data_IF_750416116673
#
_entry.id   IF_750416116673
#
_cell.length_a   1.000
_cell.length_b   1.000
_cell.length_c   1.000
_cell.angle_alpha   90.00
_cell.angle_beta   90.00
_cell.angle_gamma   90.00
#
_symmetry.space_group_name_H-M   'P 1'
#
loop_
_entity.id
_entity.type
_entity.pdbx_description
1 polymer ?
#
# COMPACT_ATOMS: atom_id res chain seq x y z
N UNK A 1 -13.65 -2.40 -6.43
CA UNK A 1 -12.12 -3.36 -5.90
C UNK A 1 -10.88 -3.41 -5.75
N UNK A 2 -10.68 -3.63 -7.41
CA UNK A 2 -9.50 -3.50 -7.85
C UNK A 2 -8.55 -2.69 -7.79
N UNK A 3 -8.99 -1.72 -7.92
CA UNK A 3 -8.39 -0.15 -7.70
C UNK A 3 -8.18 0.35 -6.41
N UNK A 4 -8.97 -0.49 -5.21
CA UNK A 4 -8.30 -0.35 -3.99
C UNK A 4 -7.45 -1.35 -3.86
N UNK A 5 -7.12 -2.60 -4.24
CA UNK A 5 -6.36 -3.32 -4.23
C UNK A 5 -4.96 -2.51 -4.60
N UNK A 6 -5.11 -2.16 -5.62
CA UNK A 6 -3.64 -1.83 -5.97
C UNK A 6 -3.26 -0.69 -5.58
N UNK A 7 -4.25 0.39 -5.02
CA UNK A 7 -4.08 1.61 -4.12
C UNK A 7 -3.10 1.01 -2.43
N UNK A 8 -3.74 0.02 -2.20
CA UNK A 8 -3.03 -1.16 -0.85
C UNK A 8 -1.71 -1.68 -1.18
N UNK A 9 -1.43 -2.49 -2.21
CA UNK A 9 -0.31 -2.63 -2.51
C UNK A 9 0.64 -0.99 -2.85
N UNK A 10 0.08 0.23 -3.30
CA UNK A 10 0.94 0.80 -3.04
C UNK A 10 1.76 1.58 -2.07
N UNK A 11 0.23 1.86 -0.90
CA UNK A 11 0.37 2.35 0.19
C UNK A 11 1.37 1.03 0.87
N UNK A 12 1.57 -0.29 0.59
CA UNK A 12 3.03 -1.13 1.44
C UNK A 12 4.39 -0.70 0.63
N UNK A 13 4.27 -0.28 -0.61
CA UNK A 13 5.41 -0.12 -1.14
C UNK A 13 6.34 0.89 -0.98
N UNK A 14 5.39 2.03 -0.74
CA UNK A 14 5.72 3.32 -0.25
C UNK A 14 6.05 3.56 1.12
N UNK A 15 5.49 2.88 2.31
CA UNK A 15 5.38 3.54 3.79
C UNK A 15 6.04 2.01 4.21
N UNK A 16 7.01 0.98 3.55
CA UNK A 16 6.71 0.15 4.41
C UNK A 16 7.98 -0.83 3.29
N UNK A 17 7.87 -1.10 2.29
CA UNK A 17 8.61 -1.85 1.76
C UNK A 17 9.88 -0.98 1.21
N UNK A 18 9.67 -0.03 0.50
CA UNK A 18 10.94 0.84 0.25
C UNK A 18 11.17 2.09 0.93
N UNK A 19 10.65 1.84 2.50
CA UNK A 19 11.26 2.44 3.87
C UNK A 19 12.58 1.99 3.83
N UNK A 20 13.42 3.21 3.81
CA UNK A 20 14.48 2.92 3.06
C UNK A 20 15.70 2.09 4.15
N UNK A 21 15.42 2.05 5.30
CA UNK A 21 16.46 1.58 6.42
C UNK A 21 15.88 0.49 6.89
N UNK A 22 14.78 0.51 7.64
CA UNK A 22 14.50 -0.82 8.37
C UNK A 22 14.33 -2.51 7.76
N UNK A 23 13.89 -2.09 6.26
CA UNK A 23 13.87 -3.56 5.65
C UNK A 23 15.16 -4.16 4.56
N UNK A 24 16.28 -2.75 4.32
CA UNK A 24 17.18 -2.78 3.38
C UNK A 24 18.57 -3.48 4.12
N UNK A 25 18.79 -4.81 4.31
CA UNK A 25 19.70 -5.37 4.95
C UNK A 25 20.31 -6.75 3.71
N UNK A 26 21.40 -7.02 3.36
CA UNK A 26 22.09 -7.66 2.26
C UNK A 26 21.51 -9.36 2.29
N UNK A 27 20.87 -9.07 3.54
CA UNK A 27 21.05 -10.74 4.19
C UNK A 27 18.80 -11.08 3.96
N UNK A 28 18.75 -9.69 3.65
CA UNK A 28 17.16 -9.78 3.18
C UNK A 28 16.86 -10.07 1.80
N UNK A 29 17.09 -10.13 1.16
CA UNK A 29 16.32 -10.34 -0.74
C UNK A 29 16.11 -11.75 -0.72
N UNK A 30 15.22 -12.11 -0.23
CA UNK A 30 14.66 -14.02 -0.86
C UNK A 30 13.83 -14.18 -2.08
N UNK A 31 14.08 -13.51 -2.74
CA UNK A 31 13.63 -13.14 -4.54
C UNK A 31 12.61 -12.23 -4.91
N UNK A 32 12.57 -12.40 -6.52
CA UNK A 32 11.52 -11.38 -6.99
C UNK A 32 10.44 -10.58 -6.59
N UNK A 33 9.81 -11.97 -5.67
CA UNK A 33 8.34 -11.62 -5.28
C UNK A 33 8.30 -10.82 -3.85
N UNK A 34 9.57 -10.84 -2.91
CA UNK A 34 9.24 -10.44 -1.42
C UNK A 34 8.89 -9.51 -1.42
N UNK A 35 9.00 -8.12 -2.45
CA UNK A 35 8.52 -7.27 -2.67
C UNK A 35 7.09 -6.56 -2.31
N UNK A 36 6.32 -7.63 -2.64
CA UNK A 36 5.00 -8.18 -2.83
C UNK A 36 4.28 -7.43 -1.31
N UNK A 37 3.50 -7.19 -1.45
CA UNK A 37 2.48 -7.16 -0.50
C UNK A 37 2.08 -8.73 0.22
N UNK A 38 1.86 -9.87 0.17
CA UNK A 38 1.06 -10.85 -0.01
C UNK A 38 2.30 -11.72 0.22
N UNK A 39 3.47 -11.53 -0.31
CA UNK A 39 4.83 -12.47 -0.16
C UNK A 39 5.99 -11.78 0.86
N UNK A 40 5.65 -10.78 1.16
CA UNK A 40 6.43 -9.72 2.30
C UNK A 40 6.71 -10.91 3.50
N UNK A 41 8.26 -11.01 3.68
CA UNK A 41 8.67 -11.76 4.79
C UNK A 41 8.69 -10.84 6.29
N UNK A 42 8.39 -9.50 6.31
CA UNK A 42 7.67 -9.04 7.36
C UNK A 42 6.41 -9.35 7.54
N UNK A 43 6.06 -10.85 8.31
CA UNK A 43 4.61 -10.70 8.54
C UNK A 43 4.31 -10.43 9.35
N UNK A 44 4.53 -9.68 10.57
CA UNK A 44 3.99 -9.38 12.18
C UNK A 44 3.73 -7.57 11.31
N UNK A 45 4.76 -7.15 10.66
CA UNK A 45 4.69 -5.81 10.18
C UNK A 45 3.57 -5.56 8.94
N UNK A 46 3.49 -6.48 8.32
CA UNK A 46 2.29 -6.34 7.28
C UNK A 46 1.01 -6.68 7.74
N UNK A 47 0.96 -7.86 8.51
CA UNK A 47 -0.41 -8.32 9.80
C UNK A 47 -0.96 -6.65 10.17
N UNK A 48 -0.24 -6.36 10.97
CA UNK A 48 0.01 -4.52 11.47
C UNK A 48 -0.56 -3.97 10.60
N UNK A 49 0.28 -3.62 9.48
CA UNK A 49 0.11 -2.47 8.47
C UNK A 49 -1.59 -2.58 8.13
N UNK A 50 -1.61 -3.76 7.42
CA UNK A 50 -3.45 -4.01 6.77
C UNK A 50 -4.12 -4.19 7.75
N UNK A 51 -3.91 -4.54 9.19
CA UNK A 51 -4.90 -4.34 10.38
C UNK A 51 -5.48 -2.72 10.19
N UNK A 52 -4.43 -1.81 10.58
CA UNK A 52 -4.68 -0.89 10.66
C UNK A 52 -5.36 0.19 9.23
N UNK A 53 -4.84 -0.09 8.22
CA UNK A 53 -5.86 0.34 7.31
C UNK A 53 -7.13 -0.50 7.42
N UNK A 54 -7.32 -1.70 7.41
CA UNK A 54 -8.92 -1.97 7.74
C UNK A 54 -9.73 -1.56 8.82
N UNK A 55 -8.78 -0.97 9.59
CA UNK A 55 -9.92 -0.02 10.62
C UNK A 55 -9.88 1.48 10.59
N UNK A 56 -9.25 2.40 9.44
CA UNK A 56 -8.77 3.73 9.24
C UNK A 56 -9.41 4.20 8.50
N UNK A 57 -8.90 3.53 7.02
CA UNK A 57 -9.36 3.92 5.87
C UNK A 57 -10.74 3.82 5.17
N UNK A 58 -11.13 4.91 4.05
CA UNK A 58 -12.13 4.25 3.51
C UNK A 58 -12.70 3.28 2.96
N UNK A 59 -14.37 2.64 3.31
CA UNK A 59 -14.68 1.64 2.76
C UNK A 59 -13.92 0.59 1.52
N UNK A 60 -14.05 1.52 0.59
CA UNK A 60 -13.17 0.40 -0.22
C UNK A 60 -11.54 0.04 0.05
N UNK A 61 -10.81 1.01 0.61
CA UNK A 61 -9.31 0.62 0.79
C UNK A 61 -9.59 -0.60 2.29
N UNK A 62 -10.29 -0.43 3.23
CA UNK A 62 -10.47 -1.38 4.15
C UNK A 62 -10.47 -2.71 3.75
N UNK A 63 -11.77 -2.56 2.94
CA UNK A 63 -12.29 -3.74 2.50
C UNK A 63 -11.23 -4.60 1.57
N UNK A 64 -10.80 -3.63 1.24
CA UNK A 64 -9.37 -4.87 -0.06
C UNK A 64 -8.54 -4.66 1.36
N UNK A 65 -8.02 -4.28 2.60
CA UNK A 65 -7.00 -4.73 3.60
C UNK A 65 -7.70 -5.98 4.38
N UNK A 66 -8.99 -6.02 4.79
CA UNK A 66 -9.86 -7.10 5.18
C UNK A 66 -9.58 -8.39 4.11
N UNK A 67 -9.45 -8.00 2.70
CA UNK A 67 -9.41 -9.03 1.93
C UNK A 67 -7.82 -10.25 1.69
N UNK A 68 -6.76 -8.99 2.13
CA UNK A 68 -5.68 -8.90 2.30
C UNK A 68 -5.25 -9.84 3.59
N UNK A 69 -6.21 -9.81 4.81
CA UNK A 69 -5.69 -10.59 5.95
C UNK A 69 -6.57 -11.83 5.60
N UNK A 70 -7.89 -11.74 5.45
CA UNK A 70 -8.57 -12.87 5.35
C UNK A 70 -7.54 -13.96 4.02
N UNK A 71 -7.20 -13.59 3.22
CA UNK A 71 -6.39 -14.05 1.53
C UNK A 71 -5.04 -14.78 2.92
N UNK A 72 -4.64 -14.48 3.74
CA UNK A 72 -3.56 -14.28 4.33
C UNK A 72 -3.58 -15.42 6.03
N UNK A 73 -5.06 -15.28 5.95
CA UNK A 73 -5.51 -16.36 7.40
C UNK A 73 -5.10 -15.95 8.34
N UNK A 74 -5.10 -14.74 8.39
CA UNK A 74 -4.16 -13.52 9.67
C UNK A 74 -5.69 -13.10 10.43
N UNK A 75 -5.44 -13.30 11.92
CA UNK A 75 -6.23 -12.48 12.51
C UNK A 75 -6.53 -10.80 12.58
N UNK A 76 -7.52 -9.57 13.06
CA UNK A 76 -6.59 -8.15 12.81
C UNK A 76 -5.55 -8.43 13.98
N UNK A 77 -4.57 -7.70 13.99
CA UNK A 77 -3.95 -7.05 15.23
C UNK A 77 -3.56 -5.54 15.46
N UNK A 78 -3.61 -5.00 16.93
CA UNK A 78 -2.81 -3.40 17.08
C UNK A 78 -1.97 -3.57 17.82
N UNK A 79 -1.49 -3.18 16.90
CA UNK A 79 -0.03 -2.69 16.67
C UNK A 79 -0.04 -1.31 17.74
N UNK A 80 0.46 -1.06 19.12
CA UNK A 80 0.97 0.43 19.12
C UNK A 80 1.98 1.30 18.41
N UNK A 81 2.65 0.64 17.37
CA UNK A 81 3.56 1.53 16.83
C UNK A 81 2.67 2.52 15.58
N UNK A 82 1.36 2.26 15.61
CA UNK A 82 0.51 3.08 14.55
C UNK A 82 -0.43 3.91 15.66
N UNK A 83 -0.49 4.03 16.94
CA UNK A 83 -0.71 4.99 17.82
C UNK A 83 -0.41 6.29 17.16
N UNK A 84 0.40 6.41 17.01
CA UNK A 84 0.72 8.06 16.45
C UNK A 84 0.00 8.48 15.52
N UNK A 85 -0.29 7.32 14.24
CA UNK A 85 -0.91 7.39 13.14
C UNK A 85 -2.34 7.88 13.60
N UNK A 86 -2.73 7.09 14.56
CA UNK A 86 -4.16 7.01 15.14
C UNK A 86 -4.49 8.65 15.05
N UNK A 87 -3.28 9.30 15.77
CA UNK A 87 -3.47 10.90 16.47
C UNK A 87 -3.40 11.89 14.91
N UNK A 88 -2.37 11.41 14.78
CA UNK A 88 -2.41 12.15 13.43
C UNK A 88 -3.63 12.67 12.06
N UNK A 89 -4.21 11.23 12.26
CA UNK A 89 -5.44 11.21 11.41
C UNK A 89 -6.54 11.56 12.12
N UNK A 90 -6.55 11.47 13.31
CA UNK A 90 -8.03 12.63 14.26
C UNK A 90 -7.07 13.68 13.90
N UNK A 91 -6.35 14.29 13.91
CA UNK A 91 -6.19 15.86 13.66
C UNK A 91 -6.55 16.08 12.49
N UNK A 92 -6.04 15.46 11.35
CA UNK A 92 -6.26 15.57 9.75
C UNK A 92 -7.55 15.69 9.71
N UNK A 93 -8.54 14.68 10.19
CA UNK A 93 -10.40 14.81 10.22
C UNK A 93 -11.18 15.73 10.28
N UNK A 94 -10.28 16.75 11.83
CA UNK A 94 -10.68 17.79 12.00
C UNK A 94 -10.32 18.97 11.15
N UNK A 95 -9.63 18.72 10.10
CA UNK A 95 -9.34 20.07 9.35
C UNK A 95 -10.35 19.57 8.09
N UNK A 96 -11.33 18.17 7.91
CA UNK A 96 -11.79 17.96 7.17
C UNK A 96 -13.40 18.18 6.93
N UNK A 97 -13.84 18.69 5.93
CA UNK A 97 -13.75 19.08 4.94
C UNK A 97 -12.87 20.02 4.37
N UNK A 98 -12.06 20.44 3.56
CA UNK A 98 -11.25 21.68 2.77
C UNK A 98 -11.53 21.89 1.76
N UNK A 99 -11.68 23.55 1.32
CA UNK A 99 -12.10 23.45 0.33
C UNK A 99 -10.69 23.84 -0.50
N UNK A 100 -9.64 24.34 0.17
CA UNK A 100 -8.33 24.67 0.11
C UNK A 100 -7.47 23.23 0.52
N UNK A 101 -6.61 22.02 -0.34
CA UNK A 101 -5.84 21.26 0.19
C UNK A 101 -4.82 21.58 0.40
N UNK A 102 -4.36 21.95 -0.40
CA UNK A 102 -3.01 22.42 0.01
C UNK A 102 -2.89 23.65 1.54
N UNK A 103 -3.70 24.16 1.54
CA UNK A 103 -3.64 24.97 2.92
C UNK A 103 -3.86 24.27 4.12
N UNK A 104 -5.54 22.99 4.41
CA UNK A 104 -5.27 22.10 5.17
C UNK A 104 -4.08 21.41 5.21
N UNK A 105 -3.06 20.96 4.67
CA UNK A 105 -1.69 20.48 4.27
C UNK A 105 -0.76 20.82 5.02
N UNK A 106 -0.74 22.17 4.73
CA UNK A 106 0.08 22.85 5.57
C UNK A 106 0.06 23.33 6.92
N UNK A 107 -1.31 23.72 7.15
CA UNK A 107 -2.11 23.77 8.51
C UNK A 107 -1.53 22.68 9.46
N UNK A 108 -2.03 21.95 8.80
CA UNK A 108 -1.76 20.08 9.49
C UNK A 108 -0.15 20.15 9.81
N UNK A 109 0.64 20.26 9.56
CA UNK A 109 2.13 20.16 9.26
C UNK A 109 2.53 20.90 10.05
N UNK A 110 2.01 22.08 10.24
CA UNK A 110 2.20 23.34 11.23
C UNK A 110 1.82 22.80 12.59
N UNK A 111 0.36 22.35 12.84
CA UNK A 111 -0.05 21.86 14.03
C UNK A 111 0.65 20.67 14.32
N UNK A 112 1.11 19.65 13.71
CA UNK A 112 1.84 18.53 14.02
C UNK A 112 3.24 18.94 14.62
N UNK A 113 4.16 19.87 14.12
CA UNK A 113 5.64 20.48 14.15
C UNK A 113 5.39 21.39 15.71
N UNK A 114 4.12 22.10 15.67
CA UNK A 114 4.17 22.85 16.94
C UNK A 114 3.47 21.87 18.51
N UNK A 115 2.63 21.06 18.09
CA UNK A 115 2.52 20.21 19.17
C UNK A 115 2.96 19.13 19.36
N UNK A 116 3.79 18.53 19.04
CA UNK A 116 4.11 17.27 19.18
C UNK A 116 5.63 17.30 18.86
N UNK A 117 7.28 17.07 19.50
CA UNK A 117 8.05 16.84 19.40
C UNK A 117 8.35 15.41 18.70
N UNK A 118 7.43 14.70 18.53
CA UNK A 118 7.39 13.01 17.81
C UNK A 118 7.39 13.57 16.28
N UNK A 119 7.09 14.57 15.98
CA UNK A 119 6.88 14.60 14.13
C UNK A 119 8.04 15.82 13.83
N UNK A 120 8.61 16.39 14.86
CA UNK A 120 9.67 17.23 13.98
C UNK A 120 10.60 16.07 13.72
N UNK A 121 11.36 16.24 12.45
CA UNK A 121 12.43 15.33 11.96
C UNK A 121 13.84 15.39 12.62
N UNK A 122 14.59 14.83 13.34
CA UNK A 122 15.82 15.15 14.37
C UNK A 122 16.88 14.95 12.71
N UNK A 123 18.51 15.07 13.14
CA UNK A 123 19.43 14.85 12.41
C UNK A 123 19.50 13.17 12.34
N UNK A 124 20.07 12.89 11.46
CA UNK A 124 20.81 11.54 11.07
C UNK A 124 21.45 10.45 12.64
N UNK A 125 20.84 9.52 12.72
CA UNK A 125 20.89 8.96 14.03
C UNK A 125 22.55 8.22 14.11
N UNK A 126 23.91 8.09 14.68
CA UNK A 126 24.80 7.51 13.69
C UNK A 126 24.63 6.40 14.85
N UNK A 127 25.02 4.88 13.58
CA UNK A 127 25.06 3.77 14.40
C UNK A 127 26.74 3.30 14.43
N UNK A 128 27.16 2.39 15.02
CA UNK A 128 28.57 1.60 14.89
C UNK A 128 28.42 0.10 14.78
N UNK A 129 28.64 0.17 13.55
CA UNK A 129 28.55 -1.35 12.77
C UNK A 129 30.19 -1.58 12.09
N UNK A 130 30.47 -2.68 12.68
CA UNK A 130 32.08 -3.21 12.59
C UNK A 130 33.38 -2.25 12.95
N UNK A 131 33.00 -1.05 13.83
CA UNK A 131 33.60 -0.27 14.44
C UNK A 131 33.96 1.02 13.74
N UNK A 132 32.88 1.20 12.67
CA UNK A 132 32.87 2.52 11.94
C UNK A 132 31.28 2.75 12.03
N UNK A 133 31.42 4.41 11.94
CA UNK A 133 30.20 5.15 12.45
C UNK A 133 29.37 5.34 10.81
N UNK A 134 28.22 5.01 11.19
CA UNK A 134 26.92 5.36 10.00
C UNK A 134 26.18 6.03 10.25
N UNK A 135 25.83 7.31 9.49
CA UNK A 135 24.68 8.57 9.93
C UNK A 135 23.40 7.55 9.01
N UNK A 136 22.42 7.13 9.96
CA UNK A 136 21.09 6.80 9.57
C UNK A 136 20.01 7.49 9.62
N UNK A 137 19.10 7.97 8.51
CA UNK A 137 17.91 8.06 9.18
C UNK A 137 16.83 7.93 10.16
N UNK A 138 16.02 8.57 10.92
CA UNK A 138 15.55 7.92 12.25
C UNK A 138 14.65 6.65 11.69
N UNK A 139 14.32 5.84 12.59
CA UNK A 139 12.99 4.47 12.40
C UNK A 139 11.72 5.39 12.04
N UNK A 140 10.71 4.62 11.73
CA UNK A 140 9.57 5.30 11.14
C UNK A 140 8.76 5.96 12.70
N UNK A 141 8.99 7.14 12.51
CA UNK A 141 8.22 8.21 13.86
C UNK A 141 7.27 8.89 12.94
N UNK A 142 6.99 10.16 14.02
CA UNK A 142 5.58 10.94 13.49
C UNK A 142 5.38 11.79 11.94
N UNK A 143 6.69 12.23 11.63
CA UNK A 143 6.20 12.24 9.93
C UNK A 143 6.08 11.49 9.48
N UNK A 144 6.54 9.59 9.12
CA UNK A 144 5.90 8.40 8.49
C UNK A 144 4.59 8.14 8.85
N UNK A 145 4.16 8.45 10.13
CA UNK A 145 2.99 8.69 10.80
C UNK A 145 1.53 9.74 10.17
N UNK A 146 1.98 10.87 10.05
CA UNK A 146 1.22 11.53 9.39
C UNK A 146 1.08 11.45 8.25
N UNK A 147 2.29 11.03 7.29
CA UNK A 147 2.43 10.51 5.51
C UNK A 147 1.40 9.55 5.18
N UNK A 148 1.51 8.35 6.20
CA UNK A 148 0.24 7.66 6.21
C UNK A 148 -0.85 8.04 6.15
N UNK A 149 -1.41 8.43 7.12
CA UNK A 149 -2.77 9.25 7.80
C UNK A 149 -3.37 9.92 6.44
N UNK A 150 -2.99 11.00 6.07
CA UNK A 150 -2.59 11.63 4.79
C UNK A 150 -2.73 11.03 3.67
N UNK A 151 -1.77 9.88 3.16
CA UNK A 151 -2.28 9.13 1.90
C UNK A 151 -3.62 7.74 2.24
N UNK A 152 -4.59 7.99 3.18
CA UNK A 152 -5.88 7.00 3.42
C UNK A 152 -6.92 8.35 2.97
N UNK A 153 -6.79 9.55 3.15
CA UNK A 153 -7.75 10.73 3.03
C UNK A 153 -7.88 11.42 2.04
N UNK A 154 -8.43 10.80 0.77
CA UNK A 154 -9.09 11.22 -0.40
C UNK A 154 -10.30 12.26 -0.16
N UNK A 155 -10.50 12.65 0.80
CA UNK A 155 -11.62 13.43 0.98
C UNK A 155 -11.18 14.59 1.73
N UNK A 156 -9.37 14.53 1.34
CA UNK A 156 -8.49 15.93 1.24
C UNK A 156 -8.98 16.56 -0.25
N UNK A 157 -9.35 16.03 -1.30
CA UNK A 157 -9.33 16.07 -2.68
C UNK A 157 -10.84 16.53 -2.70
N UNK A 158 -11.88 16.22 -2.03
CA UNK A 158 -13.89 15.94 -2.66
C UNK A 158 -13.65 14.91 -2.82
N UNK A 159 -13.02 14.29 -2.91
CA UNK A 159 -13.22 13.03 -3.63
C UNK A 159 -13.90 11.47 -2.74
N UNK A 160 -14.63 11.56 -1.97
CA UNK A 160 -15.40 11.08 -0.74
C UNK A 160 -14.51 10.06 -0.45
N UNK A 161 -15.04 8.68 0.11
CA UNK A 161 -14.88 7.33 -0.31
C UNK A 161 -14.08 6.82 -1.11
N UNK A 162 -13.84 7.74 -2.07
CA UNK A 162 -12.75 7.10 -3.15
C UNK A 162 -11.82 5.82 -2.60
N UNK A 163 -12.08 4.76 -3.77
CA UNK A 163 -10.75 3.66 -3.34
C UNK A 163 -9.35 3.92 -3.91
N UNK A 164 -8.93 5.09 -3.38
CA UNK A 164 -7.51 5.64 -3.78
C UNK A 164 -6.72 5.55 -2.29
N UNK A 165 -5.56 5.58 -2.37
CA UNK A 165 -4.37 5.89 -1.46
C UNK A 165 -3.64 7.11 -2.15
N UNK A 166 -3.40 7.66 -1.79
CA UNK A 166 -2.20 9.38 -2.25
C UNK A 166 -0.79 9.49 -0.99
N UNK A 167 -0.36 8.18 -1.16
CA UNK A 167 0.90 7.80 -1.07
C UNK A 167 2.24 8.88 -1.42
N UNK A 168 3.11 9.33 -0.52
CA UNK A 168 3.80 10.08 -0.41
C UNK A 168 3.53 12.02 -0.37
N UNK A 169 2.10 12.04 -0.30
CA UNK A 169 1.49 13.03 -0.73
C UNK A 169 1.64 13.64 0.06
N UNK A 170 2.42 13.61 1.28
CA UNK A 170 3.00 14.21 2.57
C UNK A 170 4.41 13.97 2.88
N UNK A 171 5.63 14.31 2.29
CA UNK A 171 6.89 13.82 2.31
C UNK A 171 7.74 14.02 3.73
N UNK A 172 8.32 13.55 4.20
CA UNK A 172 9.13 14.12 5.31
C UNK A 172 9.64 15.15 4.87
N UNK A 173 10.63 15.50 4.38
CA UNK A 173 11.23 17.04 4.47
C UNK A 173 10.31 18.17 4.77
N UNK A 174 8.87 18.21 4.63
CA UNK A 174 7.92 18.78 5.06
C UNK A 174 8.29 19.34 6.56
N UNK A 175 8.49 18.22 7.53
CA UNK A 175 8.82 18.38 8.87
C UNK A 175 10.29 18.58 8.97
N UNK A 176 11.14 18.73 8.28
CA UNK A 176 12.44 18.83 8.15
C UNK A 176 12.41 20.70 8.99
N UNK A 177 13.62 21.23 10.05
CA UNK A 177 13.59 21.93 10.67
C UNK A 177 15.05 22.35 9.96
N UNK A 178 15.62 22.09 9.65
CA UNK A 178 16.43 22.87 8.22
C UNK A 178 16.43 22.22 6.79
N UNK A 179 15.32 23.25 6.39
CA UNK A 179 14.89 22.56 4.68
C UNK A 179 15.02 23.83 4.08
N UNK A 180 15.53 23.57 2.84
CA UNK A 180 15.90 24.37 1.74
C UNK A 180 14.47 25.28 1.10
N UNK A 181 13.51 24.27 0.65
CA UNK A 181 12.41 24.72 0.12
C UNK A 181 11.30 24.64 1.17
N UNK A 182 9.84 25.71 1.54
CA UNK A 182 8.83 26.31 1.85
C UNK A 182 7.93 24.84 2.09
N UNK A 183 7.21 25.44 3.01
CA UNK A 183 6.12 23.63 3.30
C UNK A 183 5.29 23.68 1.91
N UNK A 184 4.74 24.63 1.50
CA UNK A 184 4.16 24.79 0.45
C UNK A 184 4.33 24.26 -1.36
N UNK A 185 5.65 24.89 -1.24
CA UNK A 185 6.37 24.34 -2.64
C UNK A 185 7.02 23.25 -2.41
N UNK A 186 6.90 22.32 -1.02
CA UNK A 186 7.27 20.30 -1.27
C UNK A 186 5.67 19.96 -1.29
N UNK A 187 4.81 20.17 -0.83
CA UNK A 187 3.56 19.91 -1.16
C UNK A 187 3.34 20.01 -2.29
N UNK A 188 3.22 20.67 -3.09
CA UNK A 188 2.93 21.03 -4.47
C UNK A 188 3.48 20.23 -5.26
N UNK A 189 4.77 19.81 -5.04
CA UNK A 189 5.66 18.74 -5.84
C UNK A 189 5.51 17.32 -5.59
N UNK A 190 4.63 17.10 -4.14
CA UNK A 190 4.57 15.75 -3.66
C UNK A 190 3.05 15.68 -4.71
N UNK A 191 2.45 16.67 -4.37
CA UNK A 191 1.17 16.37 -4.91
C UNK A 191 0.84 15.97 -6.38
N UNK A 192 1.96 16.73 -6.98
CA UNK A 192 2.10 16.11 -8.51
C UNK A 192 2.70 14.66 -9.00
N UNK A 193 3.18 14.10 -8.05
CA UNK A 193 3.93 12.63 -7.84
C UNK A 193 2.70 12.34 -7.91
N UNK A 194 2.15 12.04 -6.23
CA UNK A 194 0.73 11.85 -5.71
C UNK A 194 0.11 11.40 -7.11
N UNK A 195 -0.54 12.60 -7.59
CA UNK A 195 -1.19 12.43 -8.77
C UNK A 195 -1.23 11.32 -10.11
N UNK A 196 -0.07 11.50 -10.26
CA UNK A 196 0.70 10.77 -11.39
C UNK A 196 0.82 9.15 -11.18
N UNK A 197 0.96 9.11 -9.53
CA UNK A 197 0.97 7.61 -9.52
C UNK A 197 -0.70 6.98 -9.38
N UNK A 198 -1.38 8.02 -8.90
CA UNK A 198 -3.04 7.33 -9.16
C UNK A 198 -3.71 7.05 -10.57
N UNK A 199 -2.79 7.92 -11.05
CA UNK A 199 -3.25 7.67 -12.60
C UNK A 199 -2.58 6.45 -13.07
N UNK A 200 -1.81 6.10 -12.80
CA UNK A 200 -1.02 4.86 -13.07
C UNK A 200 -1.94 3.50 -12.58
N UNK A 201 -2.14 3.63 -11.27
CA UNK A 201 -3.15 2.84 -10.81
C UNK A 201 -4.21 2.39 -11.46
N UNK A 202 -4.87 3.91 -11.64
CA UNK A 202 -6.32 3.66 -12.68
C UNK A 202 -5.85 2.81 -14.17
N UNK A 203 -5.05 3.26 -15.04
CA UNK A 203 -4.41 3.22 -15.88
C UNK A 203 -3.90 1.69 -15.96
N UNK A 204 -3.66 0.98 -15.03
CA UNK A 204 -3.28 -0.69 -14.53
C UNK A 204 -4.40 -0.95 -13.98
N UNK A 205 -5.27 -0.64 -13.40
CA UNK A 205 -6.68 -1.28 -12.99
C UNK A 205 -7.41 -1.42 -14.69
N UNK A 206 -7.33 -0.83 -15.59
CA UNK A 206 -8.31 -0.48 -16.65
C UNK A 206 -7.50 -1.85 -17.62
N UNK A 207 -6.51 -1.42 -17.51
CA UNK A 207 -5.73 -2.92 -18.14
C UNK A 207 -5.75 -3.95 -17.89
N UNK A 208 -5.70 -4.86 -16.48
CA UNK A 208 -5.85 -5.39 -16.16
C UNK A 208 -7.65 -6.00 -16.01
N UNK A 209 -8.79 -5.19 -16.07
CA UNK A 209 -9.86 -5.56 -16.59
C UNK A 209 -9.88 -6.11 -18.13
N UNK A 210 -9.91 -5.23 -19.05
CA UNK A 210 -9.51 -5.38 -20.66
C UNK A 210 -8.91 -6.60 -21.05
N UNK A 211 -7.46 -6.79 -20.46
CA UNK A 211 -7.41 -8.23 -20.88
C UNK A 211 -7.98 -9.49 -20.20
N UNK A 212 -8.32 -9.53 -18.77
CA UNK A 212 -9.52 -10.55 -18.42
C UNK A 212 -10.82 -10.79 -19.45
N UNK A 213 -11.04 -9.78 -19.64
CA UNK A 213 -12.20 -9.98 -21.04
C UNK A 213 -11.85 -10.50 -22.37
N UNK A 214 -10.63 -9.91 -22.94
CA UNK A 214 -10.10 -10.75 -24.08
C UNK A 214 -9.76 -11.85 -23.40
N UNK A 215 -9.05 -12.17 -22.38
CA UNK A 215 -8.46 -13.69 -22.44
C UNK A 215 -9.41 -14.74 -22.31
N UNK A 216 -10.46 -14.24 -20.96
CA UNK A 216 -11.49 -15.24 -20.88
C UNK A 216 -12.57 -15.19 -21.56
N UNK A 217 -12.95 -14.27 -22.61
CA UNK A 217 -14.01 -14.58 -23.23
C UNK A 217 -13.92 -15.91 -24.34
N UNK A 218 -12.83 -16.05 -24.22
CA UNK A 218 -12.59 -17.63 -24.89
C UNK A 218 -12.81 -18.64 -24.47
N UNK A 219 -12.31 -18.75 -23.48
CA UNK A 219 -12.61 -20.43 -22.58
C UNK A 219 -13.71 -20.20 -21.87
N UNK A 220 -15.19 -20.69 -21.60
CA UNK A 220 -15.88 -20.66 -20.94
C UNK A 220 -16.18 -19.97 -20.02
N UNK A 221 -17.07 -18.72 -20.19
CA UNK A 221 -17.18 -17.84 -18.82
C UNK A 221 -17.18 -18.21 -17.22
N UNK A 222 -16.37 -18.04 -16.80
CA UNK A 222 -16.35 -18.65 -15.40
C UNK A 222 -16.15 -17.07 -14.34
N UNK A 223 -16.84 -16.54 -13.70
CA UNK A 223 -17.19 -15.44 -12.98
C UNK A 223 -15.83 -15.38 -11.91
N UNK A 224 -15.64 -16.77 -11.75
CA UNK A 224 -14.38 -16.98 -10.47
C UNK A 224 -13.44 -17.12 -10.98
N UNK A 225 -13.51 -17.00 -12.26
CA UNK A 225 -12.05 -17.28 -12.51
C UNK A 225 -11.62 -15.54 -13.34
N UNK A 226 -12.47 -15.12 -13.34
CA UNK A 226 -12.46 -13.08 -13.70
C UNK A 226 -12.46 -12.84 -12.04
N UNK A 227 -13.04 -13.17 -11.59
CA UNK A 227 -12.43 -12.95 -9.72
C UNK A 227 -11.23 -12.86 -9.24
N UNK A 228 -10.57 -14.39 -9.99
CA UNK A 228 -9.47 -14.75 -9.17
C UNK A 228 -8.72 -13.62 -9.58
N UNK A 229 -8.56 -13.40 -11.31
CA UNK A 229 -7.70 -12.93 -11.88
C UNK A 229 -7.80 -11.00 -11.27
N UNK A 230 -8.69 -10.26 -10.48
CA UNK A 230 -8.71 -9.21 -10.76
C UNK A 230 -8.37 -9.33 -9.44
N UNK A 231 -8.27 -10.59 -8.22
CA UNK A 231 -7.88 -10.18 -6.93
C UNK A 231 -6.16 -10.51 -7.35
N UNK A 232 -5.73 -11.17 -8.08
CA UNK A 232 -4.24 -11.48 -8.49
C UNK A 232 -3.60 -10.17 -8.96
N UNK A 233 -4.10 -9.36 -10.11
CA UNK A 233 -3.82 -8.13 -10.19
C UNK A 233 -3.94 -6.88 -9.15
N UNK A 234 -4.63 -7.48 -8.26
CA UNK A 234 -5.05 -6.19 -7.71
C UNK A 234 -3.64 -6.39 -5.90
N UNK A 235 -3.67 -7.55 -5.75
CA UNK A 235 -3.09 -7.47 -4.35
C UNK A 235 -1.67 -8.63 -4.59
N UNK A 236 -1.72 -8.95 -6.04
CA UNK A 236 -0.25 -9.80 -6.18
C UNK A 236 -0.27 -11.36 -6.03
N UNK A 237 0.54 -11.86 -6.14
CA UNK A 237 0.68 -12.90 -6.25
C UNK A 237 0.00 -14.02 -5.10
N UNK A 238 -1.04 -14.84 -5.17
CA UNK A 238 -1.67 -15.64 -4.64
C UNK A 238 -1.51 -16.72 -4.60
N UNK A 239 -1.39 -17.94 -3.60
CA UNK A 239 -1.68 -19.46 -3.65
C UNK A 239 -3.31 -19.85 -3.80
N UNK A 240 -3.32 -20.90 -4.47
CA UNK A 240 -4.83 -21.28 -4.67
C UNK A 240 -5.55 -21.43 -2.89
N UNK A 241 -4.57 -21.88 -2.16
CA UNK A 241 -5.59 -21.95 -0.85
C UNK A 241 -5.71 -20.35 -0.42
N UNK A 242 -5.18 -19.00 -0.51
CA UNK A 242 -5.31 -17.68 -0.60
C UNK A 242 -6.22 -17.04 -0.85
N UNK A 243 -6.30 -17.67 -2.93
CA UNK A 243 -7.62 -17.15 -3.56
C UNK A 243 -8.57 -17.31 -3.04
N UNK A 244 -9.14 -19.08 -2.18
CA UNK A 244 -9.94 -19.82 -1.53
C UNK A 244 -10.30 -18.81 -0.83
N UNK A 245 -9.86 -18.22 0.30
CA UNK A 245 -10.27 -17.39 1.40
C UNK A 245 -10.77 -16.14 1.26
N UNK A 246 -9.45 -15.70 0.03
CA UNK A 246 -9.93 -14.14 -0.30
C UNK A 246 -11.40 -13.71 -0.68
N UNK A 247 -11.61 -14.97 -2.03
CA UNK A 247 -12.69 -15.01 -2.52
C UNK A 247 -14.08 -15.71 -1.38
N UNK A 248 -13.65 -16.25 -0.36
CA UNK A 248 -14.49 -17.00 0.44
C UNK A 248 -15.29 -17.96 -0.22
N UNK A 249 -14.57 -18.81 -1.08
CA UNK A 249 -15.10 -19.90 -2.15
C UNK A 249 -14.16 -21.41 -1.44
N UNK A 250 -14.81 -22.81 -1.98
CA UNK A 250 -14.00 -23.97 -1.58
C UNK A 250 -13.21 -23.97 -2.33
N UNK A 251 -12.09 -24.78 -1.99
CA UNK A 251 -10.43 -24.82 -2.47
C UNK A 251 -10.58 -25.75 -3.80
N UNK A 252 -11.52 -26.36 -4.12
CA UNK A 252 -11.49 -27.02 -5.13
C UNK A 252 -11.93 -25.56 -6.68
N UNK A 253 -13.11 -24.93 -6.57
CA UNK A 253 -13.54 -23.94 -7.09
C UNK A 253 -12.16 -22.81 -6.92
N UNK A 254 -11.35 -22.84 -6.20
CA UNK A 254 -10.14 -21.24 -6.02
C UNK A 254 -9.19 -22.57 -7.13
N UNK A 255 -9.10 -23.44 -7.47
CA UNK A 255 -8.19 -24.03 -7.94
C UNK A 255 -8.40 -24.55 -9.85
N UNK A 256 -10.37 -24.71 -9.43
CA UNK A 256 -10.70 -24.41 -10.56
C UNK A 256 -10.21 -23.15 -11.79
N UNK A 257 -10.40 -22.14 -10.95
CA UNK A 257 -10.44 -20.82 -11.12
C UNK A 257 -8.92 -20.35 -11.81
N UNK A 258 -7.53 -20.83 -10.94
CA UNK A 258 -6.40 -20.30 -11.41
C UNK A 258 -6.17 -21.40 -12.22
N UNK A 259 -6.62 -23.00 -12.92
CA UNK A 259 -6.21 -23.69 -14.02
C UNK A 259 -6.81 -23.01 -14.89
N UNK A 260 -8.53 -22.21 -15.10
CA UNK A 260 -8.72 -21.95 -15.98
C UNK A 260 -7.41 -20.14 -16.45
N UNK A 261 -7.40 -19.89 -15.42
CA UNK A 261 -6.25 -18.14 -15.50
C UNK A 261 -4.87 -18.84 -16.18
N UNK A 262 -4.21 -20.55 -15.69
CA UNK A 262 -3.20 -20.77 -16.72
C UNK A 262 -3.31 -21.03 -17.68
N UNK A 263 -4.34 -22.17 -18.18
CA UNK A 263 -5.06 -22.22 -19.69
C UNK A 263 -4.81 -20.77 -20.62
N UNK A 264 -5.19 -19.68 -20.10
CA UNK A 264 -5.96 -18.41 -20.58
C UNK A 264 -4.29 -18.01 -20.35
N UNK A 265 -3.32 -18.14 -20.20
CA UNK A 265 -2.21 -17.28 -20.49
C UNK A 265 -1.87 -16.94 -19.55
N UNK A 266 -2.66 -16.45 -18.36
CA UNK A 266 -2.41 -14.89 -17.44
C UNK A 266 -2.05 -15.15 -16.64
N UNK A 267 -1.65 -16.44 -16.12
CA UNK A 267 -0.53 -16.80 -14.48
C UNK A 267 0.00 -17.60 -15.00
N UNK A 268 1.18 -18.06 -14.12
CA UNK A 268 2.13 -19.57 -14.66
C UNK A 268 2.12 -19.35 -12.76
N UNK A 269 2.54 -20.78 -12.66
CA UNK A 269 3.04 -21.59 -11.37
C UNK A 269 4.10 -20.82 -11.01
N UNK A 270 4.68 -20.45 -9.74
CA UNK A 270 6.08 -20.19 -9.60
C UNK A 270 6.05 -21.52 -8.46
N UNK A 271 7.43 -21.77 -8.28
CA UNK A 271 7.68 -23.60 -7.27
C UNK A 271 6.66 -23.57 -6.35
N UNK A 272 6.65 -24.78 -6.06
CA UNK A 272 5.76 -25.58 -5.14
C UNK A 272 5.04 -24.73 -3.83
N UNK A 273 5.32 -23.36 -3.67
CA UNK A 273 4.75 -22.67 -2.17
C UNK A 273 5.18 -21.19 -2.60
N UNK A 274 5.27 -20.65 -4.13
CA UNK A 274 5.41 -18.71 -4.08
C UNK A 274 4.42 -18.40 -4.68
N UNK A 275 3.19 -19.30 -4.78
CA UNK A 275 2.07 -18.85 -5.51
C UNK A 275 2.17 -18.96 -6.86
N UNK A 276 1.00 -17.81 -7.70
CA UNK A 276 0.62 -17.58 -9.01
C UNK A 276 1.17 -16.26 -9.18
N UNK A 277 2.10 -16.43 -10.64
CA UNK A 277 2.80 -15.15 -10.80
C UNK A 277 2.22 -14.83 -11.83
N UNK A 278 2.00 -13.22 -12.34
CA UNK A 278 1.82 -12.66 -13.36
C UNK A 278 2.19 -12.75 -14.76
N UNK A 279 2.01 -13.60 -15.46
CA UNK A 279 2.46 -13.89 -16.25
C UNK A 279 2.34 -12.44 -17.97
N UNK A 280 0.98 -12.12 -17.84
CA UNK A 280 0.23 -11.78 -18.89
C UNK A 280 0.53 -9.52 -19.04
N UNK A 281 1.76 -9.92 -17.85
CA UNK A 281 2.23 -8.30 -17.75
C UNK A 281 3.56 -7.56 -18.34
N UNK A 282 4.15 -8.85 -19.31
CA UNK A 282 5.53 -8.35 -19.64
C UNK A 282 5.53 -8.30 -21.26
N UNK A 283 4.53 -7.93 -21.85
CA UNK A 283 3.99 -8.04 -23.36
C UNK A 283 3.59 -6.76 -23.90
N UNK A 284 4.25 -5.82 -23.96
CA UNK A 284 4.20 -4.57 -23.99
C UNK A 284 4.96 -3.97 -24.52
#
# INVERSE_FOLDING_TARGET
MLLARISLRRLWNHHVSAYPFENLGPDHDPGLDAAELVRSYHVAERDAFISWIARRAAPPLAHAAATVLAAKGAPEVFARSYAIADSAAERLDALLPTEDPLAALVEFVRQLSEAENSFVEGGSETYLAAGRAFNRPPTRGGAWAASLAVAMRPQLFALGAAPLALAGLLPREAFQSMRERSVPAILAGALLSAATAVRTDIIGARAAIDLAKARLAKIKRSSRAHDAWLLLAGVGPLTRAEIARALDVTKRTASQAAAILEEAGMIAPTGRYEGLRIVAAHES
#
